data_IF_021309013020
#
_entry.id   IF_021309013020
#
_cell.length_a   1.000
_cell.length_b   1.000
_cell.length_c   1.000
_cell.angle_alpha   90.00
_cell.angle_beta   90.00
_cell.angle_gamma   90.00
#
_symmetry.space_group_name_H-M   'P 1'
#
loop_
_entity.id
_entity.type
_entity.pdbx_description
1 polymer ?
#
# COMPACT_ATOMS: atom_id res chain seq x y z
N UNK A 1 -11.78 -21.68 -22.31
CA UNK A 1 -10.68 -20.99 -21.08
C UNK A 1 -10.49 -19.94 -22.02
N UNK A 2 -10.38 -19.46 -23.07
CA UNK A 2 -9.88 -18.16 -23.47
C UNK A 2 -10.74 -16.70 -22.70
N UNK A 3 -11.89 -17.23 -22.88
CA UNK A 3 -12.97 -15.79 -22.28
C UNK A 3 -12.81 -15.78 -20.95
N UNK A 4 -12.45 -16.63 -20.18
CA UNK A 4 -12.43 -16.49 -18.79
C UNK A 4 -11.15 -16.10 -18.39
N UNK A 5 -9.84 -16.24 -19.34
CA UNK A 5 -8.62 -15.62 -19.39
C UNK A 5 -9.08 -13.90 -19.62
N UNK A 6 -9.77 -13.73 -20.61
CA UNK A 6 -9.77 -12.42 -21.04
C UNK A 6 -10.40 -11.44 -20.09
N UNK A 7 -11.85 -12.45 -19.50
CA UNK A 7 -12.45 -11.58 -18.47
C UNK A 7 -11.78 -11.04 -17.13
N UNK A 8 -10.72 -12.24 -16.99
CA UNK A 8 -9.67 -11.98 -15.44
C UNK A 8 -8.94 -10.79 -15.93
N UNK A 9 -8.46 -10.53 -17.30
CA UNK A 9 -7.21 -9.31 -17.25
C UNK A 9 -8.11 -8.39 -17.33
N UNK A 10 -9.23 -8.31 -17.71
CA UNK A 10 -10.06 -7.16 -18.14
C UNK A 10 -10.23 -6.22 -16.68
N UNK A 11 -10.99 -7.09 -15.70
CA UNK A 11 -11.26 -6.92 -14.31
C UNK A 11 -9.52 -6.40 -13.85
N UNK A 12 -8.10 -6.94 -13.52
CA UNK A 12 -7.11 -6.46 -13.49
C UNK A 12 -7.02 -5.32 -13.65
N UNK A 13 -6.87 -4.73 -15.19
CA UNK A 13 -6.85 -3.54 -15.95
C UNK A 13 -7.61 -2.86 -15.11
N UNK A 14 -8.96 -2.74 -14.61
CA UNK A 14 -9.90 -2.19 -13.75
C UNK A 14 -9.46 -1.86 -12.49
N UNK A 15 -8.79 -2.78 -11.87
CA UNK A 15 -8.40 -2.65 -10.39
C UNK A 15 -6.85 -1.98 -10.55
N UNK A 16 -6.09 -1.87 -11.36
CA UNK A 16 -4.95 -1.49 -11.51
C UNK A 16 -5.25 0.08 -11.67
N UNK A 17 -6.38 0.74 -12.87
CA UNK A 17 -6.94 1.99 -13.25
C UNK A 17 -7.26 2.45 -11.72
N UNK A 18 -8.06 1.78 -10.49
CA UNK A 18 -8.85 1.98 -9.67
C UNK A 18 -7.53 2.26 -8.75
N UNK A 19 -6.28 1.46 -8.66
CA UNK A 19 -5.25 2.12 -8.16
C UNK A 19 -4.89 2.94 -7.96
N UNK A 20 -4.49 3.36 -9.10
CA UNK A 20 -3.80 4.88 -10.14
C UNK A 20 -5.15 5.65 -9.23
N UNK A 21 -6.47 5.76 -10.06
CA UNK A 21 -7.40 6.76 -8.71
C UNK A 21 -7.08 7.23 -7.37
N UNK A 22 -6.96 6.32 -6.73
CA UNK A 22 -6.82 6.13 -5.52
C UNK A 22 -5.44 7.12 -5.08
N UNK A 23 -4.26 7.06 -5.90
CA UNK A 23 -3.08 7.99 -5.52
C UNK A 23 -3.48 9.38 -6.39
N UNK A 24 -3.86 9.28 -7.35
CA UNK A 24 -4.74 10.83 -8.16
C UNK A 24 -5.37 11.54 -6.95
N UNK A 25 -6.43 11.02 -6.13
CA UNK A 25 -7.41 11.65 -5.45
C UNK A 25 -6.90 11.83 -4.00
N UNK A 26 -5.53 11.87 -4.29
CA UNK A 26 -5.20 12.11 -2.40
C UNK A 26 -5.57 13.21 -1.78
N UNK A 27 -5.16 14.34 -2.33
CA UNK A 27 -5.79 15.78 -2.04
C UNK A 27 -7.22 15.45 -1.67
N UNK A 28 -8.13 15.49 -2.46
CA UNK A 28 -9.40 15.82 -2.12
C UNK A 28 -10.22 14.78 -1.26
N UNK A 29 -9.54 13.62 -1.51
CA UNK A 29 -10.16 12.73 -0.82
C UNK A 29 -9.98 11.85 0.42
N UNK A 30 -8.90 12.28 1.00
CA UNK A 30 -8.02 12.18 2.29
C UNK A 30 -7.25 13.44 3.13
N UNK A 31 -7.06 14.73 2.36
CA UNK A 31 -7.21 15.85 3.25
C UNK A 31 -5.67 15.63 3.70
N UNK A 32 -4.64 15.07 3.21
CA UNK A 32 -3.51 14.60 3.76
C UNK A 32 -2.52 16.21 3.96
N UNK A 33 -2.19 16.40 5.21
CA UNK A 33 -1.55 17.59 5.56
C UNK A 33 -0.14 17.66 5.40
N UNK A 34 0.11 16.64 5.39
CA UNK A 34 1.85 16.14 4.95
C UNK A 34 1.93 16.64 3.77
N UNK A 35 1.08 16.60 3.07
CA UNK A 35 1.59 16.27 1.16
C UNK A 35 2.71 17.36 0.87
N UNK A 36 2.03 18.23 1.34
CA UNK A 36 2.63 20.13 1.48
C UNK A 36 4.21 20.02 1.52
N UNK A 37 4.45 19.48 2.99
CA UNK A 37 5.44 19.77 3.66
C UNK A 37 6.26 18.44 2.95
N UNK A 38 6.06 17.03 2.61
CA UNK A 38 7.16 16.34 2.02
C UNK A 38 7.29 16.50 0.28
N UNK A 39 6.40 17.66 -0.25
CA UNK A 39 6.96 17.98 -1.43
C UNK A 39 7.87 19.27 -0.90
N UNK A 40 8.22 19.85 -0.22
CA UNK A 40 9.20 21.23 0.06
C UNK A 40 10.29 20.54 0.68
N UNK A 41 11.14 21.74 1.34
CA UNK A 41 12.92 21.11 1.87
C UNK A 41 12.31 20.77 3.32
N UNK A 42 11.80 19.63 3.60
CA UNK A 42 11.53 18.93 4.66
C UNK A 42 12.38 18.33 5.64
N UNK A 43 13.40 18.49 5.38
CA UNK A 43 14.48 17.94 6.01
C UNK A 43 14.97 19.01 6.85
N UNK A 44 14.56 20.44 6.33
CA UNK A 44 15.32 21.73 7.27
C UNK A 44 13.83 22.09 7.97
N UNK A 45 12.76 21.94 7.65
CA UNK A 45 11.77 22.40 8.26
C UNK A 45 11.33 21.46 9.19
N UNK A 46 10.40 22.40 10.83
CA UNK A 46 9.80 21.31 11.54
C UNK A 46 8.31 20.93 11.14
N UNK A 47 8.12 19.65 11.39
CA UNK A 47 6.25 19.12 11.00
C UNK A 47 5.56 20.75 11.35
N UNK A 48 4.84 20.31 10.51
CA UNK A 48 3.51 21.63 10.62
C UNK A 48 2.46 21.17 11.91
N UNK A 49 1.96 21.80 12.22
CA UNK A 49 0.93 21.08 13.21
C UNK A 49 -0.12 20.46 13.02
N UNK A 50 -0.22 18.87 13.20
CA UNK A 50 -0.64 18.01 12.46
C UNK A 50 -2.16 18.00 13.64
N UNK A 51 -3.27 17.59 13.32
CA UNK A 51 -3.96 16.79 14.17
C UNK A 51 -3.92 15.56 12.98
N UNK A 52 -3.06 15.20 14.10
CA UNK A 52 -2.74 13.28 14.44
C UNK A 52 -3.62 12.45 14.05
N UNK A 53 -5.49 12.23 14.05
CA UNK A 53 -6.00 12.14 14.36
C UNK A 53 -6.42 11.39 12.90
N UNK A 54 -6.50 12.94 12.15
CA UNK A 54 -6.49 13.38 10.59
C UNK A 54 -5.68 12.31 10.27
N UNK A 55 -4.64 12.54 10.03
CA UNK A 55 -3.13 11.74 9.45
C UNK A 55 -3.28 10.31 9.35
N UNK A 56 -3.56 9.78 10.77
CA UNK A 56 -3.99 8.19 10.61
C UNK A 56 -5.08 8.19 9.86
N UNK A 57 -6.16 8.61 10.00
CA UNK A 57 -7.51 8.03 9.84
C UNK A 57 -7.05 8.05 8.15
N UNK A 58 -7.32 9.19 7.67
CA UNK A 58 -6.61 9.49 6.55
C UNK A 58 -5.55 7.93 5.51
N UNK A 59 -4.55 7.92 6.46
CA UNK A 59 -3.36 6.98 6.44
C UNK A 59 -4.13 5.66 6.04
N UNK A 60 -4.62 5.64 7.13
CA UNK A 60 -5.44 3.98 7.23
C UNK A 60 -6.36 3.37 6.32
N UNK A 61 -7.35 4.60 5.82
CA UNK A 61 -8.30 4.60 5.04
C UNK A 61 -7.52 4.08 3.92
N UNK A 62 -6.70 4.76 2.91
CA UNK A 62 -5.51 4.76 2.33
C UNK A 62 -5.31 3.42 2.37
N UNK A 63 -4.44 2.87 2.96
CA UNK A 63 -4.13 1.39 3.27
C UNK A 63 -4.54 0.72 2.95
N UNK A 64 -6.18 0.49 3.09
CA UNK A 64 -7.01 -0.51 3.63
C UNK A 64 -7.14 -0.45 2.07
N UNK A 65 -8.00 0.78 1.38
CA UNK A 65 -7.84 0.94 -0.17
C UNK A 65 -7.38 -0.14 -0.85
N UNK A 66 -6.05 0.21 -0.60
CA UNK A 66 -5.07 -0.10 -1.21
C UNK A 66 -5.16 -1.47 -1.26
N UNK A 67 -5.08 -2.25 0.06
CA UNK A 67 -5.03 -3.61 0.31
C UNK A 67 -6.09 -4.59 0.11
N UNK A 68 -7.58 -3.65 -0.52
CA UNK A 68 -8.85 -4.21 -0.98
C UNK A 68 -8.37 -4.81 -2.37
N UNK A 69 -7.94 -3.40 -3.09
CA UNK A 69 -7.71 -3.36 -4.40
C UNK A 69 -6.64 -4.85 -4.85
N UNK A 70 -5.50 -4.78 -4.07
CA UNK A 70 -4.51 -5.52 -4.43
C UNK A 70 -4.91 -6.80 -4.21
N UNK A 71 -5.76 -7.32 -3.22
CA UNK A 71 -6.47 -8.38 -2.77
C UNK A 71 -7.33 -9.38 -3.82
N UNK A 72 -7.73 -7.68 -4.39
CA UNK A 72 -8.68 -8.84 -5.74
C UNK A 72 -7.63 -8.69 -7.10
N UNK A 73 -6.96 -8.27 -7.14
CA UNK A 73 -5.59 -8.22 -8.17
C UNK A 73 -4.97 -9.76 -7.62
N UNK A 74 -4.29 -10.40 -6.64
CA UNK A 74 -3.74 -11.29 -6.77
C UNK A 74 -4.78 -12.52 -6.60
N UNK A 75 -6.78 -12.01 -6.50
CA UNK A 75 -7.63 -13.48 -6.83
C UNK A 75 -7.56 -13.67 -7.73
N UNK A 76 -7.79 -12.13 -9.03
CA UNK A 76 -7.71 -12.90 -10.30
C UNK A 76 -6.85 -13.17 -11.19
N UNK A 77 -5.30 -13.13 -10.49
CA UNK A 77 -3.97 -13.34 -10.76
C UNK A 77 -3.77 -14.41 -10.98
N UNK A 78 -4.09 -15.31 -9.32
CA UNK A 78 -3.71 -16.59 -9.00
C UNK A 78 -4.90 -17.33 -9.26
N UNK A 79 -5.77 -17.21 -8.75
CA UNK A 79 -7.51 -17.70 -8.47
C UNK A 79 -7.04 -18.42 -7.61
N UNK A 80 -6.49 -18.58 -6.41
CA UNK A 80 -6.17 -19.66 -5.30
C UNK A 80 -6.39 -18.68 -3.84
N UNK A 81 -7.12 -19.81 -2.81
CA UNK A 81 -7.16 -19.17 -1.98
C UNK A 81 -6.31 -18.77 -0.48
N UNK A 82 -5.17 -19.70 -0.95
CA UNK A 82 -4.38 -20.10 -0.05
C UNK A 82 -3.31 -18.75 -0.43
N UNK A 83 -2.94 -18.05 -1.27
CA UNK A 83 -2.50 -16.61 -1.78
C UNK A 83 -3.14 -15.61 -1.22
N UNK A 84 -4.47 -15.56 -1.03
CA UNK A 84 -4.98 -14.47 -0.66
C UNK A 84 -5.00 -14.66 1.00
N UNK A 85 -5.36 -15.61 1.37
CA UNK A 85 -4.68 -15.53 2.76
C UNK A 85 -3.44 -15.12 3.61
N UNK A 86 -2.81 -15.80 2.57
CA UNK A 86 -1.20 -15.56 3.15
C UNK A 86 -0.82 -14.02 2.70
N UNK A 87 -1.15 -13.43 1.68
CA UNK A 87 -1.56 -11.96 1.44
C UNK A 87 -1.94 -11.16 2.52
N UNK A 88 -2.86 -12.00 2.87
CA UNK A 88 -3.80 -11.14 4.00
C UNK A 88 -3.28 -10.83 5.23
N UNK A 89 -2.72 -11.62 5.87
CA UNK A 89 -1.96 -11.90 6.84
C UNK A 89 -0.34 -11.05 6.99
N UNK A 90 0.09 -10.50 5.58
CA UNK A 90 1.30 -9.79 5.21
C UNK A 90 0.87 -8.55 5.49
N UNK A 91 -0.75 -8.14 5.06
CA UNK A 91 -1.20 -6.80 4.88
C UNK A 91 -1.10 -6.28 6.18
N UNK A 92 -2.11 -7.55 6.39
CA UNK A 92 -2.21 -7.12 7.90
C UNK A 92 -1.31 -6.80 9.10
N UNK A 93 -0.41 -7.80 9.02
CA UNK A 93 0.84 -7.41 10.00
C UNK A 93 1.89 -6.55 9.83
N UNK A 94 2.15 -6.17 8.27
CA UNK A 94 2.32 -5.04 7.73
C UNK A 94 2.05 -3.59 8.40
N UNK A 95 0.50 -3.65 8.15
CA UNK A 95 0.31 -2.51 8.77
C UNK A 95 0.39 -2.42 10.17
N UNK A 96 0.21 -2.88 10.76
CA UNK A 96 0.35 -3.00 12.45
C UNK A 96 1.85 -2.35 13.17
N UNK A 97 2.69 -3.13 12.23
CA UNK A 97 4.09 -2.37 12.32
C UNK A 97 4.42 -1.39 11.86
N UNK A 98 3.84 -0.71 10.71
CA UNK A 98 4.18 0.93 10.18
C UNK A 98 3.22 1.58 10.41
N UNK A 99 2.09 1.09 10.56
CA UNK A 99 1.41 2.46 11.37
C UNK A 99 1.52 2.70 12.82
N UNK A 100 2.32 1.96 13.77
CA UNK A 100 3.35 1.92 14.62
C UNK A 100 4.12 2.73 14.40
N UNK A 101 4.98 2.09 13.85
CA UNK A 101 6.07 3.44 13.32
C UNK A 101 6.04 4.49 13.15
N UNK A 102 5.02 4.66 12.32
CA UNK A 102 4.32 5.53 11.61
C UNK A 102 4.73 7.12 12.83
N UNK A 103 3.14 6.27 13.99
CA UNK A 103 2.82 7.35 15.12
C UNK A 103 4.21 7.90 15.19
N UNK A 104 5.19 6.87 15.90
CA UNK A 104 6.48 7.03 16.53
C UNK A 104 7.15 8.13 16.21
N UNK A 105 7.19 8.42 14.79
CA UNK A 105 7.78 9.04 14.10
C UNK A 105 7.23 10.60 13.68
N UNK A 106 5.95 10.67 14.20
CA UNK A 106 5.05 11.84 13.89
C UNK A 106 6.06 13.33 14.69
N UNK A 107 6.58 12.89 15.72
CA UNK A 107 7.38 13.86 16.37
C UNK A 107 8.86 14.05 16.70
N UNK A 108 9.69 13.25 14.66
CA UNK A 108 10.58 13.43 14.83
C UNK A 108 11.00 14.99 14.51
N UNK A 109 12.53 15.18 15.06
CA UNK A 109 13.16 16.56 15.09
C UNK A 109 14.61 15.98 13.79
N UNK A 110 15.06 15.14 14.01
CA UNK A 110 16.13 14.70 13.27
C UNK A 110 15.92 14.43 11.61
N UNK A 111 17.17 15.04 11.06
CA UNK A 111 16.85 14.66 9.50
C UNK A 111 16.47 13.08 9.18
N UNK A 112 16.91 12.47 10.04
CA UNK A 112 17.08 11.06 9.98
C UNK A 112 15.85 10.27 9.76
N UNK A 113 15.41 10.64 10.89
CA UNK A 113 13.80 10.12 11.61
C UNK A 113 12.82 10.95 10.85
N UNK A 114 12.94 12.10 10.00
CA UNK A 114 12.26 12.63 8.75
C UNK A 114 11.97 11.89 7.34
N UNK A 115 13.22 11.10 7.24
CA UNK A 115 13.40 10.32 6.32
C UNK A 115 12.50 9.26 6.43
N UNK A 116 13.22 8.76 7.26
CA UNK A 116 12.57 7.52 8.14
C UNK A 116 10.59 7.58 7.92
N UNK A 117 10.46 8.74 8.41
CA UNK A 117 8.84 8.97 8.50
C UNK A 117 7.98 8.86 7.27
N UNK A 118 9.04 9.42 6.45
CA UNK A 118 8.56 9.70 4.44
C UNK A 118 8.87 8.50 3.72
N UNK A 119 9.79 7.27 4.18
CA UNK A 119 9.93 5.96 3.85
C UNK A 119 8.69 5.47 4.44
N UNK A 120 8.27 5.07 5.51
CA UNK A 120 6.78 4.15 5.75
C UNK A 120 5.79 4.75 5.43
N UNK A 121 5.80 6.58 5.84
CA UNK A 121 4.79 7.07 4.78
C UNK A 121 3.85 6.28 3.21
N UNK A 122 5.20 6.26 2.57
CA UNK A 122 4.92 5.57 1.31
C UNK A 122 4.47 4.32 1.28
N UNK A 123 5.40 3.42 1.92
CA UNK A 123 4.83 1.74 2.45
C UNK A 123 3.08 2.18 2.62
N UNK A 124 2.97 2.61 3.25
CA UNK A 124 1.56 2.46 3.84
C UNK A 124 0.79 3.50 2.75
N UNK A 125 0.81 4.16 1.73
CA UNK A 125 -0.07 5.08 0.82
C UNK A 125 0.54 4.35 -0.54
N UNK A 126 1.29 3.73 -0.33
CA UNK A 126 1.53 3.37 -2.12
C UNK A 126 1.39 1.35 -2.33
N UNK A 127 0.48 1.08 -2.99
CA UNK A 127 0.61 -0.41 -3.47
C UNK A 127 1.75 -1.41 -3.77
N UNK A 128 3.16 -0.71 -3.17
CA UNK A 128 4.39 -1.15 -3.17
C UNK A 128 4.32 -2.77 -2.87
N UNK A 129 3.33 -3.19 -1.35
CA UNK A 129 2.90 -4.93 -1.03
C UNK A 129 2.72 -5.28 -2.36
N UNK A 130 1.76 -4.93 -3.37
CA UNK A 130 1.01 -5.91 -4.12
C UNK A 130 1.98 -6.15 -5.08
N UNK A 131 3.28 -5.68 -5.56
CA UNK A 131 4.34 -6.17 -6.66
C UNK A 131 4.88 -6.78 -5.91
N UNK A 132 5.31 -6.59 -4.97
CA UNK A 132 6.26 -8.03 -3.95
C UNK A 132 5.75 -9.19 -4.03
N UNK A 133 4.42 -8.91 -3.46
CA UNK A 133 3.30 -9.99 -2.96
C UNK A 133 3.43 -10.98 -4.49
N UNK A 134 3.11 -10.22 -5.64
CA UNK A 134 2.72 -10.56 -7.31
C UNK A 134 3.96 -11.09 -7.29
N UNK A 135 5.31 -10.86 -7.32
CA UNK A 135 7.08 -11.36 -7.85
C UNK A 135 7.07 -12.65 -6.87
N UNK A 136 6.59 -12.55 -5.85
CA UNK A 136 6.91 -13.62 -4.50
C UNK A 136 5.87 -15.29 -4.92
N UNK A 137 4.54 -15.28 -5.11
CA UNK A 137 3.61 -15.54 -5.52
C UNK A 137 3.87 -16.72 -6.46
N UNK A 138 4.61 -15.50 -8.07
CA UNK A 138 5.16 -15.77 -8.93
C UNK A 138 5.74 -16.92 -9.11
N UNK A 139 6.77 -16.94 -8.19
CA UNK A 139 7.82 -17.90 -7.89
C UNK A 139 7.24 -18.92 -7.28
N UNK A 140 6.79 -18.65 -6.30
CA UNK A 140 6.33 -19.55 -5.21
C UNK A 140 5.50 -20.94 -6.20
N UNK A 141 4.46 -19.99 -7.13
CA UNK A 141 4.11 -20.96 -8.34
C UNK A 141 4.38 -22.01 -9.15
N UNK A 142 5.58 -21.32 -9.76
CA UNK A 142 6.66 -21.99 -10.24
C UNK A 142 7.85 -23.21 -10.18
N UNK A 143 7.37 -23.27 -8.21
CA UNK A 143 8.30 -24.17 -7.88
C UNK A 143 7.35 -25.04 -8.01
N UNK A 144 6.53 -24.94 -7.04
CA UNK A 144 5.41 -26.09 -6.60
C UNK A 144 4.78 -26.87 -7.91
N UNK A 145 4.95 -26.44 -8.98
CA UNK A 145 4.84 -26.98 -10.25
C UNK A 145 5.66 -28.10 -10.53
N UNK A 146 7.15 -27.72 -9.74
CA UNK A 146 8.15 -29.09 -10.38
C UNK A 146 8.33 -30.09 -9.14
N UNK A 147 7.46 -30.27 -8.26
CA UNK A 147 7.74 -31.06 -6.78
C UNK A 147 6.29 -31.94 -7.08
N UNK A 148 5.72 -32.43 -7.87
CA UNK A 148 4.99 -33.21 -8.10
C UNK A 148 5.02 -34.14 -9.63
#
# INVERSE_FOLDING_TARGET
MIIAKSFSTLIIIILVISLILVRLYEIPLFNDPLYNYFHSNFQLYDLPDLNVWNVLAGTSLRYLLNMVLSLWILWFLYKRESYIHAALWVYLFAYIILIFAFTLLLDADSSFMKMALFYIRRFLIQPILLFILVAGFYFLKTKGNKLV
#
